data_IF_348155697818
#
_entry.id   IF_348155697818
#
_cell.length_a   1.000
_cell.length_b   1.000
_cell.length_c   1.000
_cell.angle_alpha   90.00
_cell.angle_beta   90.00
_cell.angle_gamma   90.00
#
_symmetry.space_group_name_H-M   'P 1'
#
loop_
_entity.id
_entity.type
_entity.pdbx_description
1 polymer ?
#
# COMPACT_ATOMS: atom_id res chain seq x y z
N UNK A 1 -5.02 30.25 16.03
CA UNK A 1 -6.26 28.89 15.97
C UNK A 1 -6.08 28.70 14.80
N UNK A 2 -4.81 27.16 14.45
CA UNK A 2 -4.41 26.57 13.25
C UNK A 2 -6.18 26.17 12.19
N UNK A 3 -5.95 26.52 11.70
CA UNK A 3 -7.56 25.89 10.61
C UNK A 3 -7.08 24.65 10.04
N UNK A 4 -7.12 23.24 10.38
CA UNK A 4 -6.47 22.13 9.43
C UNK A 4 -7.72 22.28 8.17
N UNK A 5 -7.57 22.58 6.87
CA UNK A 5 -8.09 22.43 6.19
C UNK A 5 -7.84 20.91 5.53
N UNK A 6 -9.04 19.90 5.76
CA UNK A 6 -8.95 18.82 5.22
C UNK A 6 -9.41 18.94 3.65
N UNK A 7 -8.45 18.56 2.63
CA UNK A 7 -8.99 18.81 1.20
C UNK A 7 -9.61 17.68 0.69
N UNK A 8 -11.24 17.55 0.88
CA UNK A 8 -12.13 16.61 0.50
C UNK A 8 -11.55 16.71 -1.00
N UNK A 9 -11.01 15.50 -1.55
CA UNK A 9 -10.45 15.46 -3.33
C UNK A 9 -11.79 15.39 -4.04
N UNK A 10 -12.30 15.76 -4.98
CA UNK A 10 -13.12 15.68 -6.11
C UNK A 10 -12.39 15.62 -7.74
N UNK A 11 -12.53 13.90 -8.08
CA UNK A 11 -12.25 13.94 -9.30
C UNK A 11 -12.90 14.36 -10.31
N UNK A 12 -11.65 14.34 -11.65
CA UNK A 12 -12.27 15.38 -12.53
C UNK A 12 -11.79 13.96 -13.97
N UNK A 13 -13.42 13.74 -14.51
CA UNK A 13 -13.44 12.87 -16.06
C UNK A 13 -12.46 11.82 -16.13
N UNK A 14 -13.60 10.23 -15.80
CA UNK A 14 -13.24 8.88 -16.27
C UNK A 14 -13.50 8.06 -17.12
N UNK A 15 -12.42 8.06 -17.88
CA UNK A 15 -12.64 6.67 -19.13
C UNK A 15 -12.15 5.52 -18.59
N UNK A 16 -13.33 4.01 -18.63
CA UNK A 16 -13.30 3.25 -17.70
C UNK A 16 -13.78 2.48 -16.21
N UNK A 17 -14.29 2.19 -16.02
CA UNK A 17 -14.70 2.06 -14.81
C UNK A 17 -13.93 1.52 -13.23
N UNK A 18 -12.47 2.37 -13.47
CA UNK A 18 -12.26 2.18 -12.33
C UNK A 18 -12.05 3.57 -10.79
N UNK A 19 -12.60 2.67 -9.89
CA UNK A 19 -12.91 3.45 -8.71
C UNK A 19 -12.02 4.68 -8.06
N UNK A 20 -13.27 5.53 -8.22
CA UNK A 20 -12.59 6.96 -8.06
C UNK A 20 -11.53 7.01 -6.83
N UNK A 21 -11.75 6.18 -5.99
CA UNK A 21 -10.92 5.73 -4.51
C UNK A 21 -9.45 5.08 -4.53
N UNK A 22 -9.07 4.36 -5.86
CA UNK A 22 -8.41 3.36 -6.17
C UNK A 22 -7.08 3.96 -6.32
N UNK A 23 -7.18 5.52 -7.70
CA UNK A 23 -6.37 5.83 -7.73
C UNK A 23 -5.11 6.94 -6.87
N UNK A 24 -6.00 7.36 -5.18
CA UNK A 24 -5.20 7.88 -4.20
C UNK A 24 -5.00 6.91 -3.51
N UNK A 25 -4.97 5.55 -3.22
CA UNK A 25 -4.46 4.67 -2.72
C UNK A 25 -3.39 4.57 -2.83
N UNK A 26 -3.00 4.06 -4.33
CA UNK A 26 -2.59 3.35 -4.73
C UNK A 26 -0.97 5.04 -5.08
N UNK A 27 -1.80 5.80 -5.17
CA UNK A 27 -0.74 6.62 -5.20
C UNK A 27 0.42 6.45 -3.80
N UNK A 28 -0.55 7.15 -2.60
CA UNK A 28 -0.02 6.80 -1.56
C UNK A 28 1.36 5.94 -0.89
N UNK A 29 0.27 4.49 -1.55
CA UNK A 29 1.63 3.39 -1.37
C UNK A 29 3.17 3.31 -2.21
N UNK A 30 2.70 4.57 -3.36
CA UNK A 30 3.74 4.47 -4.40
C UNK A 30 4.62 6.06 -3.60
N UNK A 31 3.93 6.79 -2.86
CA UNK A 31 4.78 8.16 -1.92
C UNK A 31 5.62 7.22 -1.06
N UNK A 32 4.70 6.08 -0.39
CA UNK A 32 5.22 5.89 1.07
C UNK A 32 6.80 4.94 0.41
N UNK A 33 6.84 4.35 -0.52
CA UNK A 33 7.91 3.14 -1.25
C UNK A 33 9.17 4.24 -1.59
N UNK A 34 8.21 5.04 -2.32
CA UNK A 34 9.52 6.08 -2.80
C UNK A 34 9.75 7.61 -1.83
N UNK A 35 9.27 7.38 -0.47
CA UNK A 35 9.86 8.39 0.44
C UNK A 35 10.68 7.44 0.88
N UNK A 36 11.19 6.61 0.92
CA UNK A 36 12.09 6.13 1.83
C UNK A 36 13.34 5.44 0.93
N UNK A 37 14.64 5.56 1.33
CA UNK A 37 15.85 5.32 0.50
C UNK A 37 16.42 4.06 0.52
N UNK A 38 16.08 2.88 1.28
CA UNK A 38 16.23 1.77 0.75
C UNK A 38 15.11 1.23 -0.44
N UNK A 39 13.87 1.90 0.12
CA UNK A 39 12.66 0.95 -0.53
C UNK A 39 12.77 1.61 -2.29
N UNK A 40 13.23 2.91 -2.13
CA UNK A 40 13.54 3.88 -3.34
C UNK A 40 14.34 2.92 -4.44
N UNK A 41 15.40 2.76 -4.17
CA UNK A 41 16.55 2.40 -4.59
C UNK A 41 16.07 0.85 -5.23
N UNK A 42 15.17 -0.19 -4.39
CA UNK A 42 14.90 -1.17 -4.77
C UNK A 42 14.04 -1.35 -5.30
N UNK A 43 12.92 0.04 -5.51
CA UNK A 43 12.11 0.29 -6.31
C UNK A 43 12.05 0.38 -7.86
N UNK A 44 13.58 1.47 -7.83
CA UNK A 44 14.37 1.69 -9.45
C UNK A 44 15.19 0.21 -10.00
N UNK A 45 15.55 -0.26 -9.05
CA UNK A 45 16.07 -1.54 -9.89
C UNK A 45 15.07 -2.42 -9.75
N UNK A 46 13.84 -2.39 -10.56
CA UNK A 46 12.95 -3.38 -10.17
C UNK A 46 12.75 -4.92 -9.48
N UNK A 47 13.11 -4.32 -8.33
CA UNK A 47 13.13 -5.16 -7.05
C UNK A 47 11.94 -4.95 -6.38
N UNK A 48 11.61 -4.22 -6.51
CA UNK A 48 9.99 -3.74 -6.00
C UNK A 48 9.39 -3.57 -6.90
N UNK A 49 7.74 -4.23 -7.56
CA UNK A 49 6.73 -3.86 -7.84
C UNK A 49 5.96 -3.83 -7.58
N UNK A 50 5.36 -2.40 -7.98
CA UNK A 50 3.74 -1.58 -7.02
C UNK A 50 2.66 -1.56 -8.51
N UNK A 51 2.04 -2.62 -8.07
CA UNK A 51 0.78 -2.76 -8.76
C UNK A 51 -0.21 -3.13 -8.02
N UNK A 52 -1.53 -3.26 -8.98
CA UNK A 52 -3.00 -3.39 -8.80
C UNK A 52 -2.66 -4.93 -8.56
N UNK A 53 -3.37 -6.10 -7.57
CA UNK A 53 -3.91 -7.15 -7.73
C UNK A 53 -5.23 -7.45 -6.90
N UNK A 54 -5.93 -7.82 -8.01
CA UNK A 54 -7.43 -8.02 -7.62
C UNK A 54 -8.48 -6.70 -7.67
N UNK A 55 -7.25 -5.84 -8.03
CA UNK A 55 -8.00 -4.32 -7.89
C UNK A 55 -7.51 -3.74 -6.35
N UNK A 56 -6.88 -4.17 -5.51
CA UNK A 56 -6.24 -3.29 -4.69
C UNK A 56 -4.68 -2.94 -4.79
N UNK A 57 -4.26 -1.91 -4.26
CA UNK A 57 -2.51 -1.65 -4.16
C UNK A 57 -1.58 -2.26 -3.71
N UNK A 58 -0.99 -2.74 -4.14
CA UNK A 58 0.32 -3.82 -3.45
C UNK A 58 1.89 -3.29 -4.21
N UNK A 59 2.68 -3.76 -3.48
CA UNK A 59 4.20 -3.69 -3.24
C UNK A 59 4.78 -4.79 -3.14
N UNK A 60 5.44 -5.57 -3.97
CA UNK A 60 5.77 -6.60 -3.89
C UNK A 60 6.97 -7.10 -3.89
N UNK A 61 8.05 -7.59 -2.45
CA UNK A 61 9.26 -7.61 -3.50
C UNK A 61 9.87 -8.64 -4.07
N UNK A 62 10.45 -8.79 -5.23
CA UNK A 62 10.33 -9.41 -6.56
C UNK A 62 10.69 -10.85 -6.45
N UNK A 63 10.24 -12.25 -6.80
CA UNK A 63 10.39 -13.39 -6.70
C UNK A 63 10.38 -13.79 -5.37
N UNK A 64 9.96 -12.83 -4.40
CA UNK A 64 9.03 -13.57 -2.61
C UNK A 64 7.94 -13.48 -2.23
N UNK A 65 7.51 -14.24 -1.60
CA UNK A 65 5.80 -13.60 -0.64
C UNK A 65 6.05 -12.48 0.04
N UNK A 66 6.89 -11.86 0.08
CA UNK A 66 6.75 -10.47 0.57
C UNK A 66 6.13 -9.84 0.15
N UNK A 67 5.39 -8.97 1.01
CA UNK A 67 4.46 -7.60 0.09
C UNK A 67 3.91 -7.42 1.23
N UNK A 68 3.44 -5.20 0.78
CA UNK A 68 2.45 -4.86 1.58
C UNK A 68 1.21 -4.66 0.66
N UNK A 69 -0.10 -5.26 0.77
CA UNK A 69 -1.30 -4.75 0.45
C UNK A 69 -1.92 -3.96 1.00
N UNK A 70 -2.65 -3.17 0.55
CA UNK A 70 -3.68 -2.27 0.98
C UNK A 70 -5.14 -3.10 0.53
N UNK A 71 -5.78 -3.63 1.19
CA UNK A 71 -7.26 -4.33 1.16
C UNK A 71 -8.29 -3.55 1.74
N UNK A 72 -9.56 -4.26 1.01
CA UNK A 72 -10.52 -3.68 2.07
C UNK A 72 -10.80 -4.45 3.32
N UNK A 73 -11.71 -3.73 3.86
CA UNK A 73 -11.86 -4.04 5.21
C UNK A 73 -12.84 -5.65 5.78
N UNK A 74 -13.61 -5.87 4.19
CA UNK A 74 -14.25 -6.98 4.64
C UNK A 74 -14.51 -7.14 2.66
N UNK A 75 -13.48 -7.77 2.11
CA UNK A 75 -13.37 -8.31 1.28
C UNK A 75 -14.51 -9.35 0.73
N UNK A 76 -14.98 -10.24 1.99
CA UNK A 76 -16.38 -11.20 1.44
C UNK A 76 -17.77 -10.70 1.22
N UNK A 77 -17.88 -9.10 2.07
CA UNK A 77 -18.90 -8.33 2.31
C UNK A 77 -18.73 -7.68 0.58
N UNK A 78 -17.54 -6.67 0.71
CA UNK A 78 -17.71 -5.53 -0.16
C UNK A 78 -16.15 -5.26 -0.70
N UNK A 79 -15.96 -5.34 -1.96
CA UNK A 79 -14.44 -5.14 -2.58
C UNK A 79 -14.07 -3.87 -3.02
N UNK A 80 -14.85 -2.71 -2.41
CA UNK A 80 -14.52 -1.14 -2.80
C UNK A 80 -13.44 -0.70 -1.43
N UNK A 81 -12.81 0.04 -1.35
CA UNK A 81 -11.83 0.55 -0.68
C UNK A 81 -12.99 2.02 0.20
N UNK A 82 -14.01 2.13 0.31
CA UNK A 82 -14.42 3.38 0.36
C UNK A 82 -15.01 3.38 1.87
N UNK A 83 -15.47 2.21 1.77
CA UNK A 83 -16.02 1.90 3.47
C UNK A 83 -14.96 1.70 4.48
N UNK A 84 -13.68 1.29 4.24
CA UNK A 84 -12.49 1.32 4.87
C UNK A 84 -11.05 0.11 4.24
N UNK A 85 -9.71 0.64 4.41
CA UNK A 85 -9.42 -0.31 4.25
C UNK A 85 -8.38 -0.95 5.55
N UNK A 86 -7.38 -2.00 5.27
CA UNK A 86 -6.38 -2.57 5.98
C UNK A 86 -5.53 -2.77 5.43
N UNK A 87 -4.04 -2.37 6.10
CA UNK A 87 -3.05 -3.02 5.65
C UNK A 87 -2.36 -4.24 5.87
N UNK A 88 -2.40 -5.12 4.70
CA UNK A 88 -1.51 -6.64 4.80
C UNK A 88 0.04 -6.14 4.79
N UNK A 89 0.70 -6.67 5.63
CA UNK A 89 2.35 -7.27 5.26
C UNK A 89 2.51 -8.66 5.00
N UNK A 90 3.28 -9.52 4.12
CA UNK A 90 2.97 -10.58 4.19
C UNK A 90 4.72 -10.59 4.43
N UNK A 91 5.34 -11.31 4.97
CA UNK A 91 6.65 -12.19 5.00
C UNK A 91 7.03 -13.52 3.62
N UNK A 92 5.94 -13.88 3.31
CA UNK A 92 5.82 -15.04 2.12
C UNK A 92 5.35 -16.18 3.21
N UNK A 93 5.10 -16.29 4.60
CA UNK A 93 5.38 -17.43 5.41
C UNK A 93 3.69 -17.19 6.31
N UNK A 94 3.33 -15.66 6.71
CA UNK A 94 2.69 -15.19 7.47
C UNK A 94 1.95 -13.82 7.21
N UNK A 95 0.67 -13.42 7.42
CA UNK A 95 0.58 -12.20 7.20
C UNK A 95 0.20 -11.64 8.40
N UNK A 96 0.30 -9.88 8.33
CA UNK A 96 0.01 -9.32 9.49
C UNK A 96 -0.92 -7.86 9.21
N UNK A 97 -2.14 -8.30 9.93
CA UNK A 97 -3.04 -6.99 9.63
C UNK A 97 -2.82 -5.56 10.55
N UNK A 98 -2.46 -4.48 9.79
CA UNK A 98 -2.23 -2.99 10.27
C UNK A 98 -3.16 -2.40 9.78
N UNK A 99 -4.84 -2.30 11.27
CA UNK A 99 -5.28 -1.92 11.65
C UNK A 99 -5.39 -0.28 11.57
N UNK A 100 -6.43 0.78 11.37
CA UNK A 100 -6.62 1.95 11.58
C UNK A 100 -5.89 2.86 10.55
N UNK A 101 -5.83 4.37 10.64
CA UNK A 101 -6.06 5.07 9.28
C UNK A 101 -4.65 4.79 8.75
N UNK A 102 -5.11 5.26 7.36
CA UNK A 102 -3.62 4.65 6.30
C UNK A 102 -2.47 5.67 6.41
N UNK A 103 -2.52 6.73 6.91
CA UNK A 103 -1.23 7.71 7.52
C UNK A 103 -0.78 7.56 9.01
N UNK A 104 -1.34 6.49 9.37
CA UNK A 104 -0.71 5.91 10.81
C UNK A 104 -0.32 4.17 10.22
N UNK A 105 -1.08 3.54 9.50
CA UNK A 105 -0.81 2.20 9.47
C UNK A 105 0.19 1.85 8.32
N UNK A 106 0.29 2.83 7.37
CA UNK A 106 1.09 2.90 6.02
C UNK A 106 2.57 3.12 6.40
N UNK A 107 3.08 4.06 7.59
CA UNK A 107 4.52 3.94 7.78
C UNK A 107 4.41 2.70 8.93
N UNK A 108 4.13 2.64 9.28
CA UNK A 108 4.34 1.74 9.98
C UNK A 108 4.39 -0.04 9.10
N UNK A 109 3.77 0.05 8.34
CA UNK A 109 3.72 -1.08 7.43
C UNK A 109 5.13 -1.17 6.91
N UNK A 110 5.49 -0.06 5.95
CA UNK A 110 6.89 0.15 5.07
C UNK A 110 7.88 -0.07 6.65
N UNK A 111 7.93 0.54 7.47
CA UNK A 111 8.78 -0.01 8.32
C UNK A 111 9.07 -1.51 8.98
N UNK A 112 8.21 -2.49 8.76
CA UNK A 112 7.94 -3.70 8.65
C UNK A 112 8.62 -4.53 7.70
N UNK A 113 7.97 -4.37 6.51
CA UNK A 113 8.50 -4.41 5.14
C UNK A 113 9.73 -4.28 4.76
N UNK A 114 10.31 -3.54 5.38
CA UNK A 114 11.89 -2.80 5.15
C UNK A 114 12.50 -4.41 5.72
N UNK A 115 12.26 -4.40 7.38
CA UNK A 115 13.10 -5.61 8.36
C UNK A 115 12.71 -6.99 7.34
N UNK A 116 11.68 -7.30 6.65
CA UNK A 116 11.30 -8.23 6.25
C UNK A 116 12.29 -8.64 4.92
N UNK A 117 12.67 -7.52 4.01
CA UNK A 117 13.24 -7.31 2.96
C UNK A 117 14.67 -7.59 3.12
N UNK A 118 15.48 -7.23 4.41
CA UNK A 118 16.69 -7.27 5.05
C UNK A 118 16.59 -8.31 5.44
N UNK A 119 15.97 -8.86 6.30
CA UNK A 119 15.88 -10.57 6.80
C UNK A 119 16.29 -11.32 5.42
N UNK A 120 15.31 -11.13 4.48
CA UNK A 120 15.72 -12.04 3.46
C UNK A 120 16.78 -12.01 2.99
N UNK A 121 17.63 -11.08 2.25
CA UNK A 121 18.61 -10.72 1.69
C UNK A 121 19.75 -10.88 2.80
N UNK A 122 19.79 -11.51 3.95
CA UNK A 122 20.74 -11.53 4.80
C UNK A 122 20.69 -13.26 5.16
N UNK A 123 19.85 -14.20 4.66
CA UNK A 123 19.63 -15.42 4.32
C UNK A 123 20.20 -15.38 3.02
#
# INVERSE_FOLDING_TARGET
MLKIKTKIYIPTTLTGTMDKHYIPVLQDLRKAIYSDRMLSRLADSDNIVIHSSVGYPVAKYKNTGISIGIEPLNPMIRRDLTLGYIVVIRNGKAAQEINGLLNRSLPKAIGIFKIHIKEYEEY
#
